data_IF_998258637015
#
_entry.id   IF_998258637015
#
_cell.length_a   1.000
_cell.length_b   1.000
_cell.length_c   1.000
_cell.angle_alpha   90.00
_cell.angle_beta   90.00
_cell.angle_gamma   90.00
#
_symmetry.space_group_name_H-M   'P 1'
#
loop_
_entity.id
_entity.type
_entity.pdbx_description
1 polymer ?
#
# COMPACT_ATOMS: atom_id res chain seq x y z
N UNK A 1 15.35 15.38 -16.17
CA UNK A 1 14.35 14.77 -15.14
C UNK A 1 13.56 14.75 -15.78
N UNK A 2 13.14 15.26 -17.35
CA UNK A 2 12.15 15.16 -18.19
C UNK A 2 11.88 13.63 -18.42
N UNK A 3 13.15 13.02 -19.59
CA UNK A 3 13.11 11.82 -20.24
C UNK A 3 12.42 10.71 -19.47
N UNK A 4 12.80 10.99 -17.99
CA UNK A 4 12.02 9.79 -17.11
C UNK A 4 10.44 10.01 -16.79
N UNK A 5 9.96 11.25 -16.77
CA UNK A 5 8.51 11.62 -16.46
C UNK A 5 8.22 10.55 -17.94
N UNK A 6 8.63 11.39 -18.63
CA UNK A 6 7.88 11.25 -20.71
C UNK A 6 7.79 9.07 -20.60
N UNK A 7 9.13 8.74 -20.00
CA UNK A 7 8.82 6.92 -19.97
C UNK A 7 7.37 6.37 -19.28
N UNK A 8 7.25 7.30 -18.20
CA UNK A 8 6.53 6.86 -16.85
C UNK A 8 5.62 6.90 -17.83
N UNK A 9 4.88 8.49 -18.90
CA UNK A 9 3.84 8.85 -19.18
C UNK A 9 3.40 7.66 -19.75
N UNK A 10 4.61 7.18 -20.65
CA UNK A 10 4.42 6.21 -21.93
C UNK A 10 3.91 4.56 -21.07
N UNK A 11 4.11 4.48 -19.93
CA UNK A 11 3.85 3.06 -19.58
C UNK A 11 2.64 3.48 -18.52
N UNK A 12 2.20 4.46 -18.47
CA UNK A 12 1.37 4.46 -17.40
C UNK A 12 -0.21 4.23 -19.04
N UNK A 13 0.18 4.92 -19.87
CA UNK A 13 -0.58 4.81 -21.07
C UNK A 13 -0.82 3.69 -22.06
N UNK A 14 0.23 2.85 -21.65
CA UNK A 14 -0.05 1.41 -22.25
C UNK A 14 -0.69 0.89 -21.23
N UNK A 15 -0.77 1.00 -19.90
CA UNK A 15 -1.73 0.21 -18.92
C UNK A 15 -2.85 0.53 -19.11
N UNK A 16 -3.41 2.16 -19.08
CA UNK A 16 -4.14 2.32 -19.64
C UNK A 16 -5.20 1.67 -20.90
N UNK A 17 -4.43 1.56 -21.94
CA UNK A 17 -4.69 0.95 -22.70
C UNK A 17 -5.34 -0.83 -22.67
N UNK A 18 -4.21 -1.30 -21.58
CA UNK A 18 -4.47 -2.81 -21.44
C UNK A 18 -5.86 -2.85 -20.69
N UNK A 19 -6.04 -2.12 -19.92
CA UNK A 19 -7.03 -2.12 -18.98
C UNK A 19 -8.73 -1.47 -19.90
N UNK A 20 -8.78 -1.13 -21.51
CA UNK A 20 -9.73 -1.02 -22.02
C UNK A 20 -10.30 0.67 -22.23
N UNK A 21 -9.35 1.44 -21.45
CA UNK A 21 -9.75 2.96 -21.35
C UNK A 21 -9.30 3.43 -22.60
N UNK A 22 -9.30 2.63 -23.59
CA UNK A 22 -8.96 3.76 -25.15
C UNK A 22 -10.23 3.65 -26.39
N UNK A 23 -11.27 3.26 -25.34
CA UNK A 23 -12.19 2.57 -26.33
C UNK A 23 -13.70 3.36 -25.57
N UNK A 24 -13.42 4.38 -24.00
CA UNK A 24 -15.16 4.55 -23.47
C UNK A 24 -15.33 3.80 -22.38
N UNK A 25 -15.05 2.31 -22.68
CA UNK A 25 -16.22 1.37 -21.88
C UNK A 25 -14.70 0.97 -21.12
N UNK A 26 -14.65 1.95 -19.91
CA UNK A 26 -14.18 0.95 -18.43
C UNK A 26 -15.02 -0.66 -18.08
N UNK A 27 -13.69 -1.43 -18.32
CA UNK A 27 -14.13 -2.76 -17.86
C UNK A 27 -13.78 -2.90 -16.64
N UNK A 28 -15.58 -2.97 -15.82
CA UNK A 28 -15.46 -2.52 -14.67
C UNK A 28 -15.22 -4.15 -13.86
N UNK A 29 -14.79 -5.02 -14.76
CA UNK A 29 -14.33 -6.27 -14.30
C UNK A 29 -13.50 -7.20 -15.30
N UNK A 30 -12.08 -7.43 -14.60
CA UNK A 30 -10.89 -7.89 -15.45
C UNK A 30 -9.85 -8.86 -15.04
N UNK A 31 -10.04 -9.69 -15.87
CA UNK A 31 -9.07 -11.51 -15.35
C UNK A 31 -8.27 -11.53 -13.89
N UNK A 32 -8.18 -11.95 -13.43
CA UNK A 32 -7.22 -11.89 -12.45
C UNK A 32 -5.76 -11.84 -12.44
N UNK A 33 -5.81 -12.64 -13.71
CA UNK A 33 -4.10 -12.83 -14.12
C UNK A 33 -3.80 -11.81 -14.62
N UNK A 34 -4.37 -11.32 -15.59
CA UNK A 34 -4.11 -9.10 -16.24
C UNK A 34 -4.04 -8.26 -15.03
N UNK A 35 -4.84 -8.67 -13.98
CA UNK A 35 -5.21 -8.02 -12.90
C UNK A 35 -3.86 -7.68 -12.01
N UNK A 36 -3.39 -9.14 -11.73
CA UNK A 36 -1.83 -9.11 -11.47
C UNK A 36 -0.64 -8.99 -12.03
N UNK A 37 -0.58 -9.28 -13.58
CA UNK A 37 0.20 -8.33 -14.33
C UNK A 37 0.36 -6.99 -14.40
N UNK A 38 -0.51 -6.26 -14.26
CA UNK A 38 -0.23 -4.51 -14.05
C UNK A 38 -0.01 -4.38 -13.06
N UNK A 39 -0.63 -4.92 -11.35
CA UNK A 39 0.07 -4.47 -10.52
C UNK A 39 1.19 -4.70 -10.32
N UNK A 40 2.04 -5.78 -11.06
CA UNK A 40 3.36 -6.03 -10.84
C UNK A 40 4.46 -5.28 -11.52
N UNK A 41 3.34 -4.43 -12.56
CA UNK A 41 4.05 -3.07 -13.26
C UNK A 41 3.98 -1.90 -12.51
N UNK A 42 2.85 -1.64 -12.19
CA UNK A 42 2.30 -0.38 -11.24
C UNK A 42 3.02 -0.21 -10.55
N UNK A 43 3.37 -1.18 -9.40
CA UNK A 43 4.47 -0.77 -8.07
C UNK A 43 5.56 -0.43 -8.35
N UNK A 44 6.82 -0.83 -9.36
CA UNK A 44 7.81 -0.33 -9.57
C UNK A 44 7.18 1.44 -10.27
N UNK A 45 6.17 1.56 -10.93
CA UNK A 45 6.29 2.73 -12.02
C UNK A 45 5.43 3.95 -10.45
N UNK A 46 4.31 3.44 -9.36
CA UNK A 46 4.53 3.98 -8.26
C UNK A 46 5.93 5.06 -7.38
N UNK A 47 6.54 3.86 -7.25
CA UNK A 47 7.89 3.89 -6.83
C UNK A 47 8.95 5.63 -7.21
N UNK A 48 9.12 4.79 -8.58
CA UNK A 48 9.24 5.99 -9.49
C UNK A 48 9.15 7.09 -9.39
N UNK A 49 7.54 6.95 -9.39
CA UNK A 49 6.88 8.87 -9.41
C UNK A 49 7.25 9.12 -8.01
N UNK A 50 7.01 8.32 -6.90
CA UNK A 50 7.57 8.80 -5.30
C UNK A 50 9.16 9.42 -5.27
N UNK A 51 10.11 9.28 -5.93
CA UNK A 51 11.09 9.27 -5.87
C UNK A 51 11.22 10.42 -6.58
N UNK A 52 10.54 10.80 -8.23
CA UNK A 52 10.47 11.66 -8.48
C UNK A 52 9.73 12.79 -7.95
N UNK A 53 9.38 12.92 -7.26
CA UNK A 53 8.34 14.09 -6.27
C UNK A 53 9.62 14.17 -5.17
N UNK A 54 10.35 13.50 -4.68
CA UNK A 54 11.18 13.59 -3.66
C UNK A 54 12.56 14.75 -4.52
N UNK A 55 12.23 14.31 -5.54
CA UNK A 55 13.82 14.87 -6.05
C UNK A 55 13.48 15.93 -6.70
N UNK A 56 12.06 16.35 -7.47
CA UNK A 56 11.74 18.03 -7.33
C UNK A 56 11.66 18.40 -5.68
N UNK A 57 10.75 18.30 -4.85
CA UNK A 57 11.14 18.86 -3.76
C UNK A 57 12.55 19.04 -2.93
N UNK A 58 13.72 18.63 -3.47
CA UNK A 58 15.11 18.58 -3.29
C UNK A 58 15.23 20.19 -3.31
N UNK A 59 15.11 21.26 -3.18
CA UNK A 59 15.65 22.44 -3.53
C UNK A 59 14.78 23.66 -3.17
N UNK A 60 13.08 23.04 -3.30
CA UNK A 60 12.44 24.12 -2.71
C UNK A 60 12.09 24.20 -1.10
N UNK A 61 12.13 25.34 -0.81
CA UNK A 61 12.02 26.35 0.22
C UNK A 61 10.62 26.07 0.31
N UNK A 62 9.71 26.03 1.47
CA UNK A 62 8.26 25.89 1.95
C UNK A 62 8.47 26.30 3.37
N UNK A 63 7.40 27.40 3.49
CA UNK A 63 7.07 27.73 5.12
C UNK A 63 6.43 27.06 5.49
N UNK A 64 7.03 26.18 6.69
CA UNK A 64 6.09 25.48 7.56
C UNK A 64 4.76 25.43 7.74
N UNK A 65 3.60 24.64 7.77
CA UNK A 65 2.07 25.09 8.50
C UNK A 65 2.37 25.76 9.84
N UNK A 66 1.86 26.35 9.72
CA UNK A 66 1.31 26.61 11.17
C UNK A 66 0.61 25.65 11.97
N UNK A 67 1.65 25.38 13.36
CA UNK A 67 1.16 23.83 13.83
C UNK A 67 -0.01 24.71 14.56
N UNK A 68 -1.57 24.05 14.74
CA UNK A 68 -2.31 23.43 15.08
C UNK A 68 -2.37 23.85 16.44
N UNK A 69 -2.67 24.62 17.55
CA UNK A 69 -2.54 24.45 18.99
C UNK A 69 -3.70 22.94 18.91
N UNK A 70 -2.73 22.16 19.92
CA UNK A 70 -3.36 20.88 20.55
C UNK A 70 -4.91 21.78 21.85
N UNK A 71 -5.68 20.98 21.28
CA UNK A 71 -6.96 21.83 21.92
C UNK A 71 -6.49 21.19 23.36
N UNK A 72 -6.87 22.31 24.37
CA UNK A 72 -6.40 22.22 25.74
C UNK A 72 -7.88 21.15 26.00
N UNK A 73 -7.25 20.25 26.74
CA UNK A 73 -8.29 19.17 27.39
C UNK A 73 -8.87 17.93 26.88
N UNK A 74 -9.37 17.02 27.48
CA UNK A 74 -10.38 15.79 26.63
C UNK A 74 -11.14 16.24 25.70
N UNK A 75 -10.84 15.81 24.60
CA UNK A 75 -11.85 15.83 23.49
C UNK A 75 -13.41 14.73 23.37
N UNK A 76 -13.73 15.73 24.07
CA UNK A 76 -15.64 14.69 24.09
C UNK A 76 -16.44 15.21 23.19
N UNK A 77 -17.13 13.76 22.58
CA UNK A 77 -17.77 13.83 22.02
C UNK A 77 -19.18 14.26 22.39
N UNK A 78 -19.54 15.64 21.36
CA UNK A 78 -20.92 16.23 21.62
C UNK A 78 -22.48 15.43 20.86
N UNK A 79 -22.74 14.73 22.05
CA UNK A 79 -24.01 14.30 21.89
C UNK A 79 -24.73 14.09 23.10
N UNK A 80 -26.13 13.65 22.85
CA UNK A 80 -27.56 13.41 23.99
C UNK A 80 -27.21 12.61 24.84
N UNK A 81 -25.68 12.03 25.02
CA UNK A 81 -25.35 11.46 26.46
C UNK A 81 -25.05 11.56 27.69
N UNK A 82 -25.56 11.64 28.89
CA UNK A 82 -25.42 11.71 30.13
C UNK A 82 -24.03 11.48 30.20
N UNK A 83 -23.00 10.86 29.68
CA UNK A 83 -22.04 10.26 29.84
C UNK A 83 -20.36 10.47 29.46
N UNK A 84 -19.86 11.57 29.91
CA UNK A 84 -18.29 11.99 29.12
C UNK A 84 -17.85 10.99 28.52
N UNK A 85 -17.74 10.66 27.00
CA UNK A 85 -17.21 9.64 26.69
C UNK A 85 -16.17 10.74 25.76
N UNK A 86 -14.63 10.27 25.83
CA UNK A 86 -14.05 10.99 24.94
C UNK A 86 -14.64 10.31 23.55
N UNK A 87 -13.69 11.01 22.89
CA UNK A 87 -14.26 10.59 21.38
C UNK A 87 -13.27 9.56 20.55
N UNK A 88 -11.96 9.57 21.43
CA UNK A 88 -11.35 8.22 21.18
C UNK A 88 -11.14 7.54 22.41
N UNK A 89 -11.23 6.42 22.58
CA UNK A 89 -10.55 5.94 23.66
C UNK A 89 -9.06 5.21 23.53
N UNK A 90 -8.67 6.12 24.37
CA UNK A 90 -6.47 5.57 24.30
C UNK A 90 -6.50 3.82 24.03
N UNK A 91 -7.70 3.58 25.23
CA UNK A 91 -7.11 1.83 25.58
C UNK A 91 -8.19 1.00 24.91
N UNK A 92 -8.29 0.33 23.92
CA UNK A 92 -8.82 -0.78 23.44
C UNK A 92 -8.97 -1.71 24.17
N UNK A 93 -10.33 -1.56 25.25
CA UNK A 93 -10.28 -2.70 26.46
C UNK A 93 -11.11 -3.69 25.54
N UNK A 94 -10.50 -4.47 24.75
CA UNK A 94 -10.85 -5.63 24.57
C UNK A 94 -11.14 -6.13 25.75
N UNK A 95 -12.59 -7.26 26.02
CA UNK A 95 -13.11 -7.71 26.98
C UNK A 95 -12.37 -9.74 26.45
N UNK A 96 -11.05 -9.92 27.16
CA UNK A 96 -10.50 -11.16 26.33
C UNK A 96 -11.61 -12.17 26.39
N UNK A 97 -11.55 -12.61 24.58
CA UNK A 97 -12.67 -13.20 24.28
C UNK A 97 -12.40 -14.60 24.77
N UNK A 98 -11.22 -14.98 25.34
CA UNK A 98 -11.08 -15.96 26.10
C UNK A 98 -10.17 -15.97 27.24
N UNK A 99 -9.70 -17.06 28.30
CA UNK A 99 -8.67 -17.01 29.28
C UNK A 99 -7.56 -16.75 28.34
N UNK A 100 -6.13 -16.47 28.80
CA UNK A 100 -4.73 -16.65 27.89
C UNK A 100 -4.88 -18.05 28.29
N UNK A 101 -4.78 -18.37 26.74
CA UNK A 101 -4.52 -20.01 26.77
C UNK A 101 -2.68 -20.58 27.48
N UNK A 102 -2.20 -21.32 27.66
CA UNK A 102 -1.21 -21.57 28.73
C UNK A 102 -0.20 -21.26 27.75
N UNK A 103 0.52 -20.36 27.84
CA UNK A 103 1.95 -20.58 26.54
C UNK A 103 2.51 -22.04 26.83
N UNK A 104 2.48 -22.01 25.01
CA UNK A 104 3.25 -23.69 24.93
C UNK A 104 4.81 -23.58 25.80
N UNK A 105 4.95 -24.19 26.58
CA UNK A 105 6.49 -24.21 27.14
C UNK A 105 7.59 -24.34 26.35
N UNK A 106 7.48 -24.55 24.66
CA UNK A 106 8.24 -24.94 23.72
C UNK A 106 8.28 -23.98 23.36
N UNK A 107 9.34 -22.91 23.61
CA UNK A 107 9.64 -21.88 22.80
C UNK A 107 10.44 -22.29 21.55
N UNK A 108 9.65 -22.23 20.65
CA UNK A 108 10.34 -22.81 18.97
C UNK A 108 11.91 -21.85 19.15
N UNK A 109 12.80 -22.90 19.21
CA UNK A 109 14.38 -22.06 18.85
C UNK A 109 14.36 -21.27 17.95
N UNK A 110 14.46 -19.98 18.01
CA UNK A 110 14.97 -19.03 16.83
C UNK A 110 16.26 -19.94 16.48
N UNK A 111 15.81 -20.81 15.06
CA UNK A 111 16.78 -20.51 14.16
C UNK A 111 17.50 -19.28 14.02
N UNK A 112 18.95 -18.92 13.86
CA UNK A 112 19.15 -18.51 12.86
C UNK A 112 19.66 -18.91 11.67
N UNK A 113 19.55 -17.79 10.67
CA UNK A 113 19.41 -18.42 9.38
C UNK A 113 21.29 -18.87 9.17
N UNK A 114 22.29 -18.44 9.96
CA UNK A 114 23.82 -18.98 10.45
C UNK A 114 23.68 -20.07 10.96
N UNK A 115 22.78 -20.54 11.71
CA UNK A 115 22.59 -22.14 12.33
C UNK A 115 22.47 -23.33 10.84
N UNK A 116 21.98 -22.85 9.75
CA UNK A 116 21.34 -23.86 9.05
C UNK A 116 22.76 -24.34 7.78
N UNK A 117 23.07 -25.38 7.72
CA UNK A 117 23.86 -25.99 7.29
C UNK A 117 23.49 -25.66 5.43
N UNK A 118 24.54 -25.95 4.31
CA UNK A 118 23.54 -25.80 3.16
C UNK A 118 23.31 -27.03 2.70
N UNK A 119 22.80 -27.90 3.25
CA UNK A 119 22.31 -28.99 3.40
C UNK A 119 20.91 -28.82 3.95
N UNK A 120 20.44 -28.21 5.23
CA UNK A 120 19.45 -28.00 5.71
C UNK A 120 18.84 -26.97 4.89
N UNK A 121 19.35 -25.91 4.17
CA UNK A 121 18.80 -25.02 3.22
C UNK A 121 18.38 -25.62 1.96
N UNK A 122 18.64 -26.38 1.63
CA UNK A 122 18.39 -26.98 0.22
C UNK A 122 17.02 -28.19 1.04
N UNK A 123 17.55 -28.83 1.90
CA UNK A 123 16.22 -29.44 2.19
C UNK A 123 14.82 -28.77 2.70
N UNK A 124 14.95 -27.99 3.18
CA UNK A 124 13.84 -26.49 3.42
C UNK A 124 13.64 -26.58 1.77
N UNK A 125 14.42 -25.79 0.81
CA UNK A 125 13.95 -25.53 -0.40
C UNK A 125 13.10 -26.44 -0.90
N UNK A 126 13.64 -27.32 -1.07
CA UNK A 126 12.83 -28.63 -1.39
C UNK A 126 11.38 -29.06 -0.51
N UNK A 127 10.96 -29.04 0.57
CA UNK A 127 10.07 -29.58 1.04
C UNK A 127 9.18 -28.03 0.74
N UNK A 128 9.46 -27.09 1.24
CA UNK A 128 8.99 -25.71 0.38
C UNK A 128 8.10 -25.84 -1.24
N UNK A 129 8.88 -26.40 -2.06
CA UNK A 129 8.19 -26.75 -3.28
C UNK A 129 7.46 -27.86 -3.48
N UNK A 130 7.54 -28.84 -2.59
CA UNK A 130 7.13 -30.08 -3.03
C UNK A 130 5.11 -29.71 -2.00
N UNK A 131 5.18 -28.73 -1.05
CA UNK A 131 4.39 -28.19 -0.39
C UNK A 131 3.19 -27.58 -1.19
N UNK A 132 4.09 -26.35 -2.16
CA UNK A 132 3.17 -25.61 -3.51
C UNK A 132 3.07 -26.31 -4.48
N UNK A 133 3.31 -27.61 -4.54
CA UNK A 133 2.93 -28.62 -6.17
C UNK A 133 2.01 -29.48 -5.54
N UNK A 134 1.33 -29.38 -4.06
CA UNK A 134 0.81 -30.33 -3.68
C UNK A 134 -0.67 -29.34 -3.60
N UNK A 135 -0.47 -28.15 -3.21
CA UNK A 135 -1.90 -27.22 -2.90
C UNK A 135 -2.56 -27.26 -4.81
N UNK A 136 -3.80 -28.11 -4.67
CA UNK A 136 -5.29 -27.53 -5.68
C UNK A 136 -4.97 -26.28 -5.45
N UNK A 137 -5.29 -25.61 -6.55
CA UNK A 137 -5.45 -24.38 -7.23
C UNK A 137 -7.09 -24.54 -6.49
N UNK A 138 -7.39 -23.21 -5.70
CA UNK A 138 -8.87 -23.31 -5.45
C UNK A 138 -9.43 -22.89 -6.51
N UNK A 139 -10.84 -23.48 -6.50
CA UNK A 139 -11.96 -23.12 -7.83
C UNK A 139 -12.40 -21.83 -7.77
N UNK A 140 -11.52 -21.20 -8.99
CA UNK A 140 -11.90 -19.67 -9.47
C UNK A 140 -12.98 -19.61 -9.87
N UNK A 141 -13.95 -18.90 -8.69
CA UNK A 141 -15.04 -18.79 -8.54
C UNK A 141 -15.33 -17.40 -9.71
N UNK A 142 -15.59 -18.01 -11.03
CA UNK A 142 -15.46 -16.39 -11.89
C UNK A 142 -14.01 -15.83 -12.36
N UNK A 143 -13.10 -15.74 -11.61
CA UNK A 143 -11.67 -15.29 -12.08
C UNK A 143 -11.66 -13.51 -12.51
N UNK A 144 -12.91 -12.82 -12.14
CA UNK A 144 -12.40 -11.39 -12.66
C UNK A 144 -12.61 -10.68 -11.41
N UNK A 145 -12.36 -9.50 -11.29
CA UNK A 145 -11.86 -8.72 -10.61
C UNK A 145 -12.17 -7.45 -10.27
N UNK A 146 -13.20 -6.75 -9.87
CA UNK A 146 -13.19 -5.49 -10.12
C UNK A 146 -12.20 -4.54 -10.54
N UNK A 147 -12.01 -3.89 -11.15
CA UNK A 147 -10.62 -2.88 -11.68
C UNK A 147 -11.13 -1.29 -11.38
N UNK A 148 -12.12 -0.83 -10.91
CA UNK A 148 -12.11 0.58 -10.48
C UNK A 148 -10.88 1.02 -9.55
N UNK A 149 -10.19 0.09 -8.51
CA UNK A 149 -9.48 0.76 -7.58
C UNK A 149 -8.36 0.60 -7.97
N UNK A 150 -7.83 0.18 -9.69
CA UNK A 150 -6.73 -0.57 -10.36
C UNK A 150 -6.40 0.65 -11.03
N UNK A 151 -7.94 1.46 -11.95
CA UNK A 151 -8.08 2.88 -12.32
C UNK A 151 -8.22 3.70 -12.01
N UNK A 152 -8.66 4.27 -10.52
CA UNK A 152 -8.05 5.01 -9.95
C UNK A 152 -6.56 5.42 -9.45
N UNK A 153 -6.12 4.07 -9.07
CA UNK A 153 -4.90 4.02 -8.46
C UNK A 153 -3.65 5.27 -10.21
N UNK A 154 -4.25 4.37 -11.68
CA UNK A 154 -3.68 4.98 -12.97
C UNK A 154 -3.81 6.47 -13.00
N UNK A 155 -4.60 6.77 -12.49
CA UNK A 155 -5.31 8.18 -12.99
C UNK A 155 -4.99 9.25 -11.68
N UNK A 156 -4.68 8.80 -10.69
CA UNK A 156 -3.64 9.60 -9.29
C UNK A 156 -2.40 9.56 -9.90
N UNK A 157 -1.96 8.61 -10.55
CA UNK A 157 -0.17 8.45 -11.27
C UNK A 157 -0.48 9.57 -12.30
N UNK A 158 -1.28 9.71 -12.80
CA UNK A 158 -1.26 10.62 -14.40
C UNK A 158 -1.25 11.69 -13.67
N UNK A 159 -2.34 12.21 -12.65
CA UNK A 159 -2.26 13.25 -12.16
C UNK A 159 -0.89 13.91 -11.25
N UNK A 160 -0.62 12.61 -10.62
CA UNK A 160 1.10 13.09 -9.61
C UNK A 160 1.74 13.55 -11.09
N UNK A 161 1.87 12.70 -12.30
CA UNK A 161 3.00 13.63 -13.28
C UNK A 161 2.50 14.58 -13.92
N UNK A 162 1.60 14.94 -13.80
CA UNK A 162 1.31 16.64 -14.34
C UNK A 162 1.23 17.70 -13.78
N UNK A 163 0.89 17.28 -12.57
CA UNK A 163 1.15 18.21 -11.29
C UNK A 163 2.69 18.10 -10.77
N UNK A 164 3.80 17.73 -11.29
CA UNK A 164 4.76 17.53 -11.04
C UNK A 164 5.90 18.76 -10.76
N UNK A 165 5.62 19.87 -11.50
CA UNK A 165 6.30 20.97 -11.02
C UNK A 165 6.17 22.14 -10.34
N UNK A 166 4.34 22.23 -9.46
CA UNK A 166 4.85 23.17 -8.04
C UNK A 166 4.22 22.24 -7.39
N UNK A 167 2.76 21.48 -7.30
CA UNK A 167 1.99 21.45 -6.32
C UNK A 167 2.40 20.56 -5.45
N UNK A 168 2.54 19.24 -5.81
CA UNK A 168 2.68 18.02 -5.13
C UNK A 168 4.25 18.21 -4.28
N UNK A 169 5.31 18.77 -4.81
CA UNK A 169 6.58 18.56 -4.38
C UNK A 169 6.16 19.70 -3.02
N UNK A 170 5.60 20.50 -3.15
CA UNK A 170 5.03 20.88 -2.11
C UNK A 170 4.49 20.77 -0.50
N UNK A 171 3.12 20.27 -1.05
CA UNK A 171 2.46 19.14 -0.81
C UNK A 171 3.23 18.15 0.36
N UNK A 172 4.17 17.35 -0.22
CA UNK A 172 5.32 16.71 0.53
C UNK A 172 6.41 17.54 1.40
N UNK A 173 6.52 18.69 0.95
CA UNK A 173 7.71 19.17 2.10
C UNK A 173 7.12 19.97 3.51
N UNK A 174 5.26 20.34 2.80
CA UNK A 174 4.74 21.02 4.12
C UNK A 174 3.96 19.52 4.80
N UNK A 175 4.36 18.73 4.47
CA UNK A 175 4.13 17.56 5.48
C UNK A 175 5.39 17.02 6.04
N UNK A 176 6.98 16.96 5.49
CA UNK A 176 7.61 16.86 5.96
C UNK A 176 8.10 17.48 7.05
N UNK A 177 7.35 19.15 7.14
CA UNK A 177 8.29 20.25 8.15
C UNK A 177 6.99 20.25 9.11
N UNK A 178 5.97 18.98 9.12
CA UNK A 178 5.05 19.21 10.40
C UNK A 178 6.02 18.17 11.40
#
# INVERSE_FOLDING_TARGET
>A
MNRNRDALIRIVATLFAMLGFAEGAMNDRVPRPLHTAILRILRPAEAAVRRLIVAAARGMVVKPAVSRAMPAGEIVRKGTSKTRRPAFRLEDIRPPLLPPEPRPKHALKSFSPADLTPAMLRALHRKSRDLVAKSKPAPIKDGKVNAASLAGRLEAIKGALDDLRPARPRRFLRWRAR
#
